data_IF_320699499397
#
_entry.id   IF_320699499397
#
_cell.length_a   1.000
_cell.length_b   1.000
_cell.length_c   1.000
_cell.angle_alpha   90.00
_cell.angle_beta   90.00
_cell.angle_gamma   90.00
#
_symmetry.space_group_name_H-M   'P 1'
#
loop_
_entity.id
_entity.type
_entity.pdbx_description
1 polymer ?
#
# COMPACT_ATOMS: atom_id res chain seq x y z
N UNK A 1 81.78 -31.75 4.32
CA UNK A 1 80.93 -31.17 3.25
C UNK A 1 79.37 -32.18 3.62
N UNK A 2 79.56 -33.21 3.93
CA UNK A 2 77.76 -33.65 3.81
C UNK A 2 77.17 -33.62 4.96
N UNK A 3 77.77 -32.94 6.14
CA UNK A 3 76.08 -32.29 7.25
C UNK A 3 75.98 -30.97 6.94
N UNK A 4 76.78 -30.53 6.39
CA UNK A 4 76.35 -28.64 6.00
C UNK A 4 74.68 -28.52 4.89
N UNK A 5 75.60 -29.57 3.91
CA UNK A 5 73.85 -29.95 3.08
C UNK A 5 72.55 -30.42 3.66
N UNK A 6 72.59 -31.26 4.65
CA UNK A 6 71.69 -31.89 5.43
C UNK A 6 70.91 -30.92 6.33
N UNK A 7 71.99 -30.02 6.68
CA UNK A 7 71.10 -28.97 7.37
C UNK A 7 70.41 -28.21 6.82
N UNK A 8 70.96 -27.47 5.40
CA UNK A 8 70.43 -26.28 4.53
C UNK A 8 69.42 -26.99 4.12
N UNK A 9 69.16 -28.51 3.44
CA UNK A 9 67.83 -28.96 3.36
C UNK A 9 66.48 -29.22 4.24
N UNK A 10 66.94 -29.39 5.34
CA UNK A 10 65.80 -29.25 6.61
C UNK A 10 65.65 -28.11 6.74
N UNK A 11 66.50 -26.81 6.93
CA UNK A 11 65.76 -25.61 7.61
C UNK A 11 65.02 -25.22 5.89
N UNK A 12 65.46 -25.41 4.70
CA UNK A 12 64.59 -25.11 3.65
C UNK A 12 63.30 -25.51 3.80
N UNK A 13 62.89 -26.68 4.18
CA UNK A 13 61.72 -27.44 3.61
C UNK A 13 60.79 -27.34 5.09
N UNK A 14 61.59 -26.09 6.44
CA UNK A 14 61.01 -26.23 7.68
C UNK A 14 60.13 -24.85 7.08
N UNK A 15 61.52 -24.24 6.00
CA UNK A 15 60.43 -22.28 5.57
C UNK A 15 59.33 -22.51 4.93
N UNK A 16 59.73 -23.30 3.81
CA UNK A 16 58.27 -23.18 2.79
C UNK A 16 57.06 -24.23 3.57
N UNK A 17 57.27 -25.29 4.38
CA UNK A 17 56.02 -25.47 5.34
C UNK A 17 55.36 -24.54 6.01
N UNK A 18 56.26 -23.89 6.89
CA UNK A 18 55.67 -22.71 7.62
C UNK A 18 54.97 -21.45 6.55
N UNK A 19 55.62 -21.35 5.62
CA UNK A 19 55.15 -20.12 4.74
C UNK A 19 53.80 -20.65 3.84
N UNK A 20 53.74 -21.88 3.18
CA UNK A 20 52.45 -22.50 3.21
C UNK A 20 51.48 -22.69 4.01
N UNK A 21 51.58 -23.31 5.28
CA UNK A 21 50.83 -22.69 6.31
C UNK A 21 49.94 -21.53 6.57
N UNK A 22 50.86 -20.59 6.65
CA UNK A 22 50.50 -19.19 7.00
C UNK A 22 49.81 -18.34 5.77
N UNK A 23 50.03 -18.94 4.70
CA UNK A 23 49.25 -18.33 3.58
C UNK A 23 47.89 -18.77 3.92
N UNK A 24 47.91 -20.66 4.02
CA UNK A 24 46.36 -21.16 3.66
C UNK A 24 45.92 -20.59 4.64
N UNK A 25 46.39 -20.20 5.93
CA UNK A 25 45.40 -19.56 7.06
C UNK A 25 44.87 -18.51 6.78
N UNK A 26 45.95 -17.48 6.14
CA UNK A 26 45.60 -16.04 5.94
C UNK A 26 44.47 -16.47 5.17
N UNK A 27 44.31 -17.05 3.76
CA UNK A 27 43.23 -17.27 2.76
C UNK A 27 42.06 -17.53 3.08
N UNK A 28 42.13 -18.75 4.25
CA UNK A 28 41.38 -19.27 4.95
C UNK A 28 40.04 -17.56 5.74
N UNK A 29 41.10 -17.56 6.20
CA UNK A 29 40.44 -16.05 7.23
C UNK A 29 39.98 -15.46 6.27
N UNK A 30 40.30 -14.74 5.32
CA UNK A 30 39.55 -13.46 4.88
C UNK A 30 38.82 -13.83 3.92
N UNK A 31 38.73 -15.32 3.27
CA UNK A 31 37.59 -15.68 3.10
C UNK A 31 36.31 -15.68 3.71
N UNK A 32 36.50 -16.41 5.11
CA UNK A 32 35.59 -16.30 5.88
C UNK A 32 34.56 -14.92 6.70
N UNK A 33 35.94 -14.16 6.36
CA UNK A 33 35.34 -12.64 6.84
C UNK A 33 34.91 -11.89 5.45
N UNK A 34 35.01 -12.27 4.37
CA UNK A 34 34.41 -12.05 3.13
C UNK A 34 32.97 -12.25 2.90
N UNK A 35 32.88 -13.84 3.36
CA UNK A 35 31.94 -14.65 3.30
C UNK A 35 30.73 -13.79 4.77
N UNK A 36 30.89 -13.80 5.75
CA UNK A 36 30.35 -13.56 6.99
C UNK A 36 29.75 -11.98 6.44
N UNK A 37 30.76 -11.31 5.78
CA UNK A 37 30.34 -9.46 5.82
C UNK A 37 29.21 -9.69 4.67
N UNK A 38 29.44 -10.42 3.39
CA UNK A 38 28.18 -10.07 2.48
C UNK A 38 27.01 -10.88 2.69
N UNK A 39 27.04 -11.98 3.68
CA UNK A 39 25.88 -12.34 3.96
C UNK A 39 25.39 -11.32 4.99
N UNK A 40 25.63 -10.46 5.95
CA UNK A 40 24.77 -9.70 6.71
C UNK A 40 24.61 -8.69 5.67
N UNK A 41 25.12 -7.92 4.57
CA UNK A 41 25.05 -6.96 3.69
C UNK A 41 23.75 -7.23 3.43
N UNK A 42 23.79 -8.36 2.74
CA UNK A 42 22.50 -9.03 1.54
C UNK A 42 21.39 -9.21 2.57
N UNK A 43 21.30 -9.93 3.95
CA UNK A 43 20.32 -9.61 4.46
C UNK A 43 19.59 -8.39 5.34
N UNK A 44 20.58 -7.39 5.52
CA UNK A 44 20.28 -5.76 6.04
C UNK A 44 19.70 -5.16 4.66
N UNK A 45 20.00 -5.50 3.53
CA UNK A 45 19.54 -5.28 2.16
C UNK A 45 18.25 -5.34 1.96
N UNK A 46 17.74 -7.25 2.23
CA UNK A 46 16.55 -7.42 2.51
C UNK A 46 15.81 -7.05 3.19
N UNK A 47 16.16 -6.84 4.61
CA UNK A 47 15.26 -6.61 5.55
C UNK A 47 14.52 -4.73 5.50
N UNK A 48 15.75 -4.10 4.59
CA UNK A 48 15.05 -2.66 4.12
C UNK A 48 14.37 -2.40 3.34
N UNK A 49 14.66 -3.65 2.20
CA UNK A 49 13.63 -3.54 1.04
C UNK A 49 12.33 -4.01 1.52
N UNK A 50 11.89 -4.83 2.59
CA UNK A 50 10.72 -5.34 2.88
C UNK A 50 10.18 -4.20 3.87
N UNK A 51 11.10 -3.60 4.68
CA UNK A 51 10.63 -2.53 5.66
C UNK A 51 9.77 -1.31 5.03
N UNK A 52 10.57 -1.06 3.65
CA UNK A 52 10.31 -0.09 2.37
C UNK A 52 9.20 -0.24 2.09
N UNK A 53 8.88 -1.63 1.39
CA UNK A 53 7.56 -2.02 0.88
C UNK A 53 6.37 -2.21 1.78
N UNK A 54 6.72 -2.38 3.10
CA UNK A 54 5.44 -2.39 3.97
C UNK A 54 4.92 -0.81 4.34
N UNK A 55 5.67 0.17 4.86
CA UNK A 55 5.65 1.19 4.90
C UNK A 55 4.96 2.22 3.79
N UNK A 56 5.39 1.84 2.66
CA UNK A 56 4.94 2.07 1.09
C UNK A 56 3.28 1.46 0.89
N UNK A 57 3.24 -0.06 1.44
CA UNK A 57 1.80 -0.58 1.24
C UNK A 57 1.02 0.12 2.82
N UNK A 58 1.48 0.57 3.35
CA UNK A 58 0.90 1.54 4.75
C UNK A 58 0.46 2.85 4.61
N UNK A 59 1.00 3.70 3.57
CA UNK A 59 1.19 4.83 3.38
C UNK A 59 -0.41 4.46 2.23
N UNK A 60 -0.18 3.94 1.31
CA UNK A 60 -0.92 3.37 0.22
C UNK A 60 -2.64 3.55 0.75
N UNK A 61 -3.06 2.58 1.77
CA UNK A 61 -3.97 2.39 2.52
C UNK A 61 -4.19 3.39 2.90
N UNK A 62 -3.48 4.32 3.90
CA UNK A 62 -3.63 5.33 4.77
C UNK A 62 -4.62 6.42 3.61
N UNK A 63 -3.52 6.79 2.78
CA UNK A 63 -4.08 8.03 1.55
C UNK A 63 -5.71 7.28 0.67
N UNK A 64 -5.54 5.87 0.04
CA UNK A 64 -6.74 5.72 -0.19
C UNK A 64 -8.02 5.79 0.97
N UNK A 65 -7.79 5.78 2.34
CA UNK A 65 -9.12 5.99 3.30
C UNK A 65 -9.16 6.93 3.28
N UNK A 66 -8.36 8.54 2.99
CA UNK A 66 -8.44 9.55 3.21
C UNK A 66 -9.11 9.83 2.08
N UNK A 67 -8.78 10.07 0.59
CA UNK A 67 -9.53 10.09 -0.55
C UNK A 67 -10.50 9.58 -0.75
N UNK A 68 -11.03 8.36 -0.23
CA UNK A 68 -12.18 7.59 -0.27
C UNK A 68 -13.19 8.61 0.48
N UNK A 69 -12.61 8.90 2.36
CA UNK A 69 -13.57 9.82 2.96
C UNK A 69 -13.47 11.47 2.32
N UNK A 70 -12.57 11.63 1.53
CA UNK A 70 -12.53 13.05 1.20
C UNK A 70 -13.77 12.97 -0.11
N UNK A 71 -13.62 12.38 -0.77
CA UNK A 71 -14.16 11.84 -2.01
C UNK A 71 -16.12 11.73 -1.91
N UNK A 72 -16.32 10.75 -0.76
CA UNK A 72 -17.52 10.27 -0.22
C UNK A 72 -17.87 12.02 0.35
N UNK A 73 -17.50 13.16 1.08
CA UNK A 73 -17.70 14.50 1.64
C UNK A 73 -18.40 14.58 -0.16
N UNK A 74 -17.17 14.41 -1.08
CA UNK A 74 -17.40 15.54 -2.19
C UNK A 74 -18.94 14.91 -2.84
N UNK A 75 -19.31 13.60 -2.61
CA UNK A 75 -20.51 13.07 -3.15
C UNK A 75 -21.41 13.80 -2.33
N UNK A 76 -21.17 13.74 -1.31
CA UNK A 76 -22.62 14.13 0.10
C UNK A 76 -22.84 15.45 -0.81
N UNK A 77 -21.97 16.21 -0.61
CA UNK A 77 -21.99 17.98 -0.97
C UNK A 77 -22.30 18.14 -2.12
N UNK A 78 -22.12 17.36 -3.35
CA UNK A 78 -22.83 17.79 -4.53
C UNK A 78 -23.95 17.00 -4.75
N UNK A 79 -24.71 16.16 -3.82
CA UNK A 79 -25.73 15.20 -3.83
C UNK A 79 -26.98 16.34 -3.15
N UNK A 80 -26.39 16.95 -1.70
CA UNK A 80 -26.94 17.71 -1.07
C UNK A 80 -27.38 19.08 -1.86
N UNK A 81 -26.57 19.61 -2.67
CA UNK A 81 -26.65 21.06 -3.79
C UNK A 81 -27.45 20.51 -4.77
N UNK A 82 -28.06 19.37 -5.49
CA UNK A 82 -28.80 18.99 -6.51
C UNK A 82 -29.83 18.47 -5.70
N UNK A 83 -30.23 18.43 -4.22
CA UNK A 83 -31.60 17.96 -3.81
C UNK A 83 -32.26 18.64 -3.25
N UNK A 84 -33.44 18.95 -4.02
CA UNK A 84 -34.42 19.46 -3.38
C UNK A 84 -35.67 19.12 -2.43
N UNK A 85 -34.79 19.44 -1.53
CA UNK A 85 -35.80 18.49 -0.28
C UNK A 85 -37.34 18.83 -0.18
N UNK A 86 -38.32 18.06 -0.37
CA UNK A 86 -39.54 18.17 -0.32
C UNK A 86 -40.03 19.00 1.10
N UNK A 87 -40.94 19.74 1.51
CA UNK A 87 -41.27 20.86 2.47
C UNK A 87 -41.78 19.59 3.35
N UNK A 88 -42.67 18.78 3.25
CA UNK A 88 -43.15 18.20 4.27
C UNK A 88 -42.45 16.82 4.66
N UNK A 89 -41.01 16.66 4.48
CA UNK A 89 -40.36 15.35 4.51
C UNK A 89 -38.55 16.30 5.77
N UNK A 90 -39.24 17.36 5.45
CA UNK A 90 -38.00 18.29 6.64
C UNK A 90 -37.45 17.23 7.62
N UNK A 91 -36.31 17.20 8.61
CA UNK A 91 -35.65 16.46 9.27
C UNK A 91 -36.01 15.00 9.46
N UNK A 92 -36.47 14.21 8.12
CA UNK A 92 -36.22 13.16 8.15
C UNK A 92 -35.06 12.46 7.73
N UNK A 93 -34.67 10.96 8.06
CA UNK A 93 -33.15 11.05 7.59
C UNK A 93 -33.74 9.70 6.55
N UNK A 94 -32.93 9.68 5.30
CA UNK A 94 -32.81 8.57 4.59
C UNK A 94 -31.93 7.91 4.35
N UNK A 95 -31.60 6.92 3.92
CA UNK A 95 -30.78 5.80 3.99
C UNK A 95 -30.48 5.36 2.45
N UNK A 96 -29.58 5.78 1.51
CA UNK A 96 -29.55 5.82 0.25
C UNK A 96 -28.31 5.03 -0.19
N UNK A 97 -28.96 3.81 -1.36
CA UNK A 97 -27.65 3.30 -1.73
C UNK A 97 -27.48 3.16 -2.95
N UNK A 98 -26.46 3.96 -3.44
CA UNK A 98 -26.09 4.21 -4.52
C UNK A 98 -24.90 3.19 -4.88
N UNK A 99 -24.95 2.87 -6.34
CA UNK A 99 -24.59 2.20 -7.62
C UNK A 99 -23.95 3.17 -9.01
N UNK A 100 -22.11 3.22 -8.63
CA UNK A 100 -21.63 3.94 -9.47
C UNK A 100 -21.33 3.08 -10.53
N UNK A 101 -20.55 3.70 -11.44
CA UNK A 101 -19.38 3.27 -12.15
C UNK A 101 -18.18 3.28 -12.53
N UNK A 102 -16.74 2.86 -12.96
CA UNK A 102 -15.98 3.18 -12.63
C UNK A 102 -15.49 5.03 -13.06
N UNK A 103 -16.23 5.46 -14.07
CA UNK A 103 -16.28 7.15 -14.50
C UNK A 103 -17.36 8.40 -13.03
N UNK A 104 -17.56 7.58 -12.52
CA UNK A 104 -17.97 8.07 -11.06
C UNK A 104 -19.91 8.30 -11.89
N UNK A 105 -20.65 7.85 -12.94
CA UNK A 105 -21.81 7.91 -13.27
C UNK A 105 -22.09 6.88 -12.43
N UNK A 106 -23.73 7.57 -11.97
CA UNK A 106 -24.54 6.53 -11.18
C UNK A 106 -25.42 5.74 -11.94
N UNK A 107 -25.25 4.21 -11.69
CA UNK A 107 -26.04 3.17 -12.20
C UNK A 107 -26.74 2.73 -11.91
N UNK A 108 -27.21 3.22 -10.82
CA UNK A 108 -28.38 2.05 -10.20
C UNK A 108 -28.53 3.11 -8.53
N UNK A 109 -29.68 3.67 -8.19
CA UNK A 109 -29.60 4.32 -6.93
C UNK A 109 -31.17 3.57 -6.32
N UNK A 110 -31.10 3.34 -5.04
CA UNK A 110 -31.64 2.46 -3.68
C UNK A 110 -31.98 3.67 -2.61
N UNK A 111 -33.20 4.11 -2.84
CA UNK A 111 -33.70 5.06 -1.40
C UNK A 111 -34.31 3.93 -0.84
N UNK A 112 -33.69 3.44 0.69
CA UNK A 112 -35.14 3.03 1.47
C UNK A 112 -35.65 4.47 2.67
N UNK A 113 -36.75 4.47 2.18
CA UNK A 113 -37.47 4.68 3.19
C UNK A 113 -38.96 5.38 2.98
N UNK A 114 -39.69 5.36 4.08
CA UNK A 114 -40.94 5.02 3.82
C UNK A 114 -42.10 6.64 3.50
N UNK A 115 -41.36 7.58 2.78
CA UNK A 115 -42.07 8.67 2.32
C UNK A 115 -41.40 8.76 0.68
N UNK A 116 -42.54 8.44 -0.15
CA UNK A 116 -42.13 8.02 -1.57
C UNK A 116 -41.57 9.57 -2.19
N UNK A 117 -42.25 10.51 -1.93
CA UNK A 117 -41.41 11.85 -2.53
C UNK A 117 -40.27 12.01 -2.26
N UNK A 118 -40.00 12.20 -0.68
CA UNK A 118 -38.15 12.14 -0.13
C UNK A 118 -37.84 10.88 -1.01
N UNK A 119 -37.76 10.28 -1.51
CA UNK A 119 -37.22 9.11 -2.13
C UNK A 119 -37.34 9.29 -3.78
N UNK A 120 -37.81 9.97 -4.27
CA UNK A 120 -38.33 10.39 -5.95
C UNK A 120 -37.01 11.77 -5.86
N UNK A 121 -37.53 12.74 -4.88
CA UNK A 121 -36.50 13.72 -4.56
C UNK A 121 -35.34 13.26 -4.77
N UNK A 122 -34.91 12.37 -3.60
CA UNK A 122 -33.32 12.39 -3.47
C UNK A 122 -32.74 11.47 -4.94
N UNK A 123 -33.56 10.45 -5.21
CA UNK A 123 -33.28 9.93 -6.59
C UNK A 123 -32.82 10.62 -7.83
N UNK A 124 -33.60 11.59 -7.54
CA UNK A 124 -33.12 13.07 -8.99
C UNK A 124 -32.22 13.62 -8.41
N UNK A 125 -32.18 14.08 -7.57
CA UNK A 125 -31.11 14.89 -6.90
C UNK A 125 -29.21 13.99 -6.81
N UNK A 126 -29.10 12.29 -6.86
CA UNK A 126 -28.64 11.63 -7.44
C UNK A 126 -28.23 11.54 -8.65
N UNK A 127 -28.94 11.74 -9.63
CA UNK A 127 -29.28 11.44 -11.21
C UNK A 127 -28.54 12.77 -11.58
N UNK A 128 -29.05 14.29 -10.90
CA UNK A 128 -28.45 15.54 -11.35
C UNK A 128 -26.50 15.51 -10.65
N UNK A 129 -26.45 14.82 -9.80
CA UNK A 129 -25.32 15.02 -9.42
C UNK A 129 -24.19 14.46 -9.92
N UNK A 130 -24.54 13.24 -10.83
CA UNK A 130 -23.99 12.56 -11.48
C UNK A 130 -23.54 13.69 -12.80
N UNK A 131 -21.72 13.36 -13.20
CA UNK A 131 -20.97 12.46 -12.81
C UNK A 131 -20.58 12.75 -11.70
N UNK A 132 -20.43 12.21 -10.69
CA UNK A 132 -19.58 12.29 -8.75
C UNK A 132 -17.94 12.25 -9.26
N UNK A 133 -17.15 12.75 -8.49
CA UNK A 133 -16.14 12.78 -8.78
C UNK A 133 -15.51 12.14 -8.41
N UNK A 134 -14.34 10.47 -9.07
CA UNK A 134 -14.13 9.30 -8.94
C UNK A 134 -12.37 9.79 -8.75
N UNK A 135 -11.94 8.93 -7.52
CA UNK A 135 -10.55 9.19 -7.75
C UNK A 135 -10.04 8.10 -8.46
N UNK A 136 -8.71 8.15 -9.57
CA UNK A 136 -8.34 7.21 -10.48
C UNK A 136 -8.01 5.91 -9.23
N UNK A 137 -7.74 6.02 -8.41
CA UNK A 137 -7.22 4.60 -7.67
C UNK A 137 -8.23 3.68 -7.78
N UNK A 138 -7.62 2.28 -8.08
CA UNK A 138 -8.91 1.18 -8.62
C UNK A 138 -9.51 0.50 -7.41
N UNK A 139 -8.64 0.56 -6.02
CA UNK A 139 -9.09 0.07 -4.76
C UNK A 139 -10.26 1.07 -4.19
N UNK A 140 -10.08 2.58 -4.34
CA UNK A 140 -10.90 3.30 -3.44
C UNK A 140 -11.99 3.28 -4.59
N UNK A 141 -11.95 3.25 -6.15
CA UNK A 141 -13.03 3.17 -6.73
C UNK A 141 -13.99 1.76 -6.84
N UNK A 142 -13.38 0.95 -6.13
CA UNK A 142 -14.04 -0.60 -5.94
C UNK A 142 -14.60 0.12 -4.59
N UNK A 143 -14.40 0.44 -3.51
CA UNK A 143 -14.97 0.88 -2.31
C UNK A 143 -16.23 1.72 -2.50
N UNK A 144 -16.23 2.60 -3.34
CA UNK A 144 -17.13 3.93 -3.85
C UNK A 144 -17.88 3.40 -4.68
N UNK A 145 -17.69 2.06 -5.66
CA UNK A 145 -18.46 1.71 -6.68
C UNK A 145 -20.06 1.35 -5.97
N UNK A 146 -20.39 1.03 -4.83
CA UNK A 146 -21.18 0.96 -3.93
C UNK A 146 -20.84 1.15 -2.38
N UNK A 147 -21.88 2.45 -2.74
CA UNK A 147 -22.24 3.71 -0.77
C UNK A 147 -23.21 3.55 -0.45
N UNK A 148 -23.52 3.44 0.90
CA UNK A 148 -24.66 3.95 1.12
C UNK A 148 -24.36 5.10 2.04
N UNK A 149 -24.94 6.34 1.77
CA UNK A 149 -24.73 7.96 2.19
C UNK A 149 -26.70 7.92 2.66
N UNK A 150 -26.65 8.51 4.11
CA UNK A 150 -27.47 8.68 5.05
C UNK A 150 -27.51 9.95 4.72
N UNK A 151 -28.78 10.50 4.06
CA UNK A 151 -28.78 11.82 3.68
C UNK A 151 -29.65 12.48 4.67
N UNK A 152 -30.03 13.35 5.40
CA UNK A 152 -31.04 14.26 6.38
C UNK A 152 -31.37 15.13 5.69
N UNK A 153 -33.05 15.26 5.17
CA UNK A 153 -33.32 16.24 4.51
C UNK A 153 -33.40 17.87 5.83
N UNK A 154 -33.34 18.47 4.76
CA UNK A 154 -32.46 20.13 6.31
C UNK A 154 -33.90 21.08 5.56
#
# INVERSE_FOLDING_TARGET
EADAKRKADADAKKKADTDAKAKAEADAKRKADADAKAKADAEEAKAAAAKKAEQEAAQKKAESKKIADSTKAAFKNKITRAWEVPLASRGKSINVNITLDANGNVKSVVANSSDSDLKASVEDAVKRASPLPMPDDPDIVSQLRRISITFIAQ
#
